data_IF_320806409320
#
_entry.id   IF_320806409320
#
_cell.length_a   1.000
_cell.length_b   1.000
_cell.length_c   1.000
_cell.angle_alpha   90.00
_cell.angle_beta   90.00
_cell.angle_gamma   90.00
#
_symmetry.space_group_name_H-M   'P 1'
#
loop_
_entity.id
_entity.type
_entity.pdbx_description
1 polymer ?
#
# COMPACT_ATOMS: atom_id res chain seq x y z
N UNK A 1 29.01 9.05 7.66
CA UNK A 1 28.90 10.15 7.24
C UNK A 1 29.23 9.67 5.70
N UNK A 2 29.15 9.13 4.63
CA UNK A 2 29.38 9.03 3.49
C UNK A 2 29.28 10.38 2.47
N UNK A 3 30.03 11.25 2.32
CA UNK A 3 29.88 11.89 1.63
C UNK A 3 29.78 11.64 0.14
N UNK A 4 29.30 12.45 -0.75
CA UNK A 4 29.48 12.12 -2.19
C UNK A 4 30.69 12.05 -2.85
N UNK A 5 31.57 13.12 -2.40
CA UNK A 5 32.95 13.36 -3.04
C UNK A 5 34.05 12.16 -2.38
N UNK A 6 33.81 11.29 -2.04
CA UNK A 6 34.21 10.35 -1.14
C UNK A 6 33.93 8.69 -2.38
N UNK A 7 33.00 8.87 -2.49
CA UNK A 7 32.30 7.97 -3.60
C UNK A 7 33.16 8.06 -5.23
N UNK A 8 32.99 9.49 -5.91
CA UNK A 8 33.67 10.22 -6.63
C UNK A 8 35.21 9.44 -6.98
N UNK A 9 35.64 9.81 -5.62
CA UNK A 9 37.25 9.49 -5.46
C UNK A 9 37.57 8.07 -5.72
N UNK A 10 36.83 7.21 -5.03
CA UNK A 10 37.03 6.16 -5.19
C UNK A 10 36.41 5.61 -6.74
N UNK A 11 35.74 5.90 -7.34
CA UNK A 11 35.22 5.05 -8.97
C UNK A 11 36.40 5.72 -9.76
N UNK A 12 37.27 7.03 -9.68
CA UNK A 12 38.43 7.35 -10.17
C UNK A 12 39.26 6.63 -10.03
N UNK A 13 40.12 6.29 -9.07
CA UNK A 13 40.39 5.64 -8.43
C UNK A 13 40.46 3.89 -8.84
N UNK A 14 39.36 3.21 -8.86
CA UNK A 14 39.33 1.96 -9.27
C UNK A 14 39.21 1.92 -10.87
N UNK A 15 38.68 3.33 -12.08
CA UNK A 15 39.03 3.11 -12.83
C UNK A 15 40.37 3.58 -13.52
N UNK A 16 41.33 4.33 -12.80
CA UNK A 16 42.60 4.35 -13.25
C UNK A 16 43.34 2.99 -13.06
N UNK A 17 42.82 2.04 -11.89
CA UNK A 17 43.55 0.73 -11.19
C UNK A 17 42.96 0.08 -12.56
N UNK A 18 41.83 -0.51 -13.51
CA UNK A 18 41.80 -1.03 -14.52
C UNK A 18 42.19 -0.14 -15.64
N UNK A 19 42.87 0.93 -16.06
CA UNK A 19 43.65 1.27 -16.69
C UNK A 19 44.86 0.71 -16.67
N UNK A 20 45.62 0.77 -15.78
CA UNK A 20 46.83 0.46 -15.47
C UNK A 20 46.92 -1.12 -15.71
N UNK A 21 45.72 -1.90 -15.22
CA UNK A 21 45.75 -3.01 -15.54
C UNK A 21 45.84 -3.76 -17.23
N UNK A 22 45.10 -2.83 -18.43
CA UNK A 22 44.88 -3.24 -19.69
C UNK A 22 46.62 -2.52 -20.21
N UNK A 23 46.92 -1.73 -19.35
CA UNK A 23 48.58 -1.37 -19.86
C UNK A 23 49.16 -2.21 -19.54
N UNK A 24 49.28 -2.68 -18.49
CA UNK A 24 50.45 -4.14 -18.40
C UNK A 24 49.56 -5.28 -19.24
N UNK A 25 48.50 -5.40 -18.96
CA UNK A 25 48.46 -6.37 -20.47
C UNK A 25 48.84 -6.32 -21.78
N UNK A 26 48.79 -5.17 -21.82
CA UNK A 26 49.49 -4.51 -23.83
C UNK A 26 50.69 -4.99 -23.78
N UNK A 27 51.55 -4.24 -22.84
CA UNK A 27 53.04 -4.62 -22.43
C UNK A 27 53.71 -6.01 -22.56
N UNK A 28 52.65 -6.32 -21.76
CA UNK A 28 52.83 -8.41 -21.77
C UNK A 28 53.07 -8.71 -22.97
N UNK A 29 51.68 -8.23 -23.82
CA UNK A 29 51.62 -8.88 -25.17
C UNK A 29 52.91 -8.59 -25.90
N UNK A 30 52.98 -7.64 -26.01
CA UNK A 30 54.51 -6.65 -26.45
C UNK A 30 55.80 -7.45 -26.43
N UNK A 31 55.69 -7.95 -25.30
CA UNK A 31 57.01 -8.43 -24.41
C UNK A 31 57.04 -9.77 -25.00
N UNK A 32 56.29 -10.63 -24.64
CA UNK A 32 56.04 -11.84 -24.75
C UNK A 32 55.63 -12.56 -26.51
N UNK A 33 55.12 -11.67 -26.86
CA UNK A 33 54.78 -11.81 -28.77
C UNK A 33 55.63 -11.31 -29.41
N UNK A 34 56.42 -10.54 -29.27
CA UNK A 34 57.71 -9.49 -30.07
C UNK A 34 58.18 -10.41 -31.43
N UNK A 35 57.50 -11.61 -30.94
CA UNK A 35 58.62 -12.03 -32.73
C UNK A 35 57.09 -11.90 -33.84
N UNK A 36 56.13 -11.73 -33.26
CA UNK A 36 55.03 -11.61 -34.06
C UNK A 36 54.97 -10.09 -34.69
N UNK A 37 54.92 -8.90 -33.48
CA UNK A 37 55.18 -7.50 -33.55
C UNK A 37 56.22 -7.52 -34.41
N UNK A 38 57.47 -7.88 -34.83
CA UNK A 38 58.76 -7.71 -35.79
C UNK A 38 57.91 -7.97 -36.99
N UNK A 39 57.30 -9.07 -37.22
CA UNK A 39 56.75 -9.40 -39.02
C UNK A 39 55.99 -8.91 -39.27
N UNK A 40 54.80 -7.86 -38.09
CA UNK A 40 53.78 -6.77 -38.79
C UNK A 40 54.64 -5.38 -38.74
N UNK A 41 56.00 -5.54 -38.36
CA UNK A 41 56.51 -4.42 -38.81
C UNK A 41 56.16 -3.16 -37.48
N UNK A 42 55.38 -3.70 -36.15
CA UNK A 42 55.05 -2.69 -35.19
C UNK A 42 56.10 -2.48 -34.03
N UNK A 43 57.03 -2.34 -35.26
CA UNK A 43 58.44 -2.22 -33.97
C UNK A 43 59.01 -1.06 -34.58
N UNK A 44 59.51 -0.69 -33.18
CA UNK A 44 60.60 0.97 -33.39
C UNK A 44 61.61 0.70 -33.07
N UNK A 45 62.77 1.39 -33.54
CA UNK A 45 64.22 1.37 -32.75
C UNK A 45 64.07 1.92 -31.08
N UNK A 46 63.12 2.77 -30.89
CA UNK A 46 62.88 2.79 -29.62
C UNK A 46 62.59 2.42 -28.44
N UNK A 47 61.68 1.06 -28.73
CA UNK A 47 61.03 0.14 -28.05
C UNK A 47 62.09 -0.72 -27.92
N UNK A 48 63.01 -1.26 -28.66
CA UNK A 48 64.25 -2.45 -28.18
C UNK A 48 64.66 -1.97 -26.95
N UNK A 49 65.04 -0.59 -26.97
CA UNK A 49 65.69 -0.30 -25.33
C UNK A 49 64.78 -0.15 -24.44
N UNK A 50 63.74 0.03 -24.69
CA UNK A 50 62.60 -0.11 -23.77
C UNK A 50 62.11 -1.38 -23.31
N UNK A 51 61.94 -2.45 -23.91
CA UNK A 51 61.68 -3.67 -23.74
C UNK A 51 62.75 -4.28 -22.98
N UNK A 52 64.04 -4.36 -23.39
CA UNK A 52 65.25 -4.42 -22.93
C UNK A 52 65.33 -4.12 -20.77
N UNK A 53 64.73 -2.98 -20.98
CA UNK A 53 64.66 -2.28 -19.56
C UNK A 53 63.13 -2.69 -18.62
N UNK A 54 62.41 -3.17 -19.59
CA UNK A 54 60.82 -3.47 -19.21
C UNK A 54 61.10 -5.26 -18.67
N UNK A 55 61.82 -6.21 -19.12
CA UNK A 55 62.13 -7.37 -19.07
C UNK A 55 62.57 -7.59 -17.93
N UNK A 56 64.28 -6.70 -17.08
CA UNK A 56 64.35 -6.59 -16.32
C UNK A 56 63.51 -6.25 -15.04
N UNK A 57 62.19 -5.75 -15.14
CA UNK A 57 61.42 -5.52 -13.81
C UNK A 57 61.15 -6.67 -13.57
N UNK A 58 60.65 -7.02 -11.99
CA UNK A 58 59.61 -8.01 -11.56
C UNK A 58 58.88 -8.48 -12.27
N UNK A 59 58.01 -7.73 -12.39
CA UNK A 59 55.94 -8.10 -13.06
C UNK A 59 56.47 -8.42 -14.98
N UNK A 60 57.58 -8.32 -15.35
CA UNK A 60 57.87 -9.29 -16.80
C UNK A 60 58.81 -10.03 -16.78
N UNK A 61 58.96 -10.50 -15.70
CA UNK A 61 60.32 -11.49 -15.86
C UNK A 61 59.58 -12.62 -16.40
N UNK A 62 58.36 -13.28 -16.25
CA UNK A 62 57.55 -14.17 -16.61
C UNK A 62 56.42 -14.36 -17.24
N UNK A 63 55.69 -15.00 -18.10
CA UNK A 63 54.62 -14.59 -19.05
C UNK A 63 53.54 -14.68 -18.04
N UNK A 64 53.76 -15.63 -16.99
CA UNK A 64 52.42 -15.62 -15.55
C UNK A 64 52.70 -15.09 -14.94
N UNK A 65 53.40 -14.51 -14.35
CA UNK A 65 53.81 -13.10 -13.77
C UNK A 65 53.54 -11.91 -13.88
N UNK A 66 53.48 -11.67 -15.44
CA UNK A 66 52.71 -10.30 -15.55
C UNK A 66 51.42 -10.53 -15.92
N UNK A 67 50.67 -11.52 -16.28
CA UNK A 67 49.61 -11.93 -16.44
C UNK A 67 48.87 -11.54 -14.92
N UNK A 68 49.59 -12.25 -14.30
CA UNK A 68 49.05 -12.29 -12.33
C UNK A 68 49.07 -10.89 -12.08
N UNK A 69 50.19 -10.32 -12.60
CA UNK A 69 50.36 -8.70 -12.20
C UNK A 69 48.67 -7.67 -12.75
N UNK A 70 48.61 -8.11 -13.97
CA UNK A 70 47.58 -7.35 -14.55
C UNK A 70 46.17 -7.98 -14.06
N UNK A 71 46.24 -9.29 -13.57
CA UNK A 71 45.04 -9.97 -12.93
C UNK A 71 44.41 -9.26 -11.56
N UNK A 72 46.15 -9.22 -10.90
CA UNK A 72 45.50 -8.66 -9.54
C UNK A 72 44.95 -7.10 -9.93
N UNK A 73 45.66 -6.11 -10.30
CA UNK A 73 44.98 -4.69 -10.80
C UNK A 73 43.19 -4.67 -10.82
N UNK A 74 43.12 -5.92 -12.01
CA UNK A 74 41.94 -6.03 -12.35
C UNK A 74 40.86 -6.50 -11.14
N UNK A 75 41.62 -7.36 -9.87
CA UNK A 75 40.63 -7.80 -8.87
C UNK A 75 40.50 -6.42 -8.12
N UNK A 76 41.42 -5.92 -7.80
CA UNK A 76 41.48 -4.31 -7.02
C UNK A 76 40.51 -3.67 -7.23
N UNK A 77 40.34 -3.25 -8.66
CA UNK A 77 39.89 -2.29 -9.36
C UNK A 77 38.24 -3.02 -9.55
N UNK A 78 37.72 -3.92 -8.99
CA UNK A 78 36.28 -4.38 -9.05
C UNK A 78 36.03 -4.65 -7.90
N UNK A 79 36.64 -4.70 -6.37
CA UNK A 79 36.39 -4.11 -5.19
C UNK A 79 35.91 -2.84 -5.10
N UNK A 80 36.38 -1.75 -5.89
CA UNK A 80 36.58 -0.48 -5.76
C UNK A 80 35.22 -0.27 -6.53
N UNK A 81 34.96 -0.71 -7.68
CA UNK A 81 33.62 -0.30 -8.51
C UNK A 81 32.52 -0.72 -7.47
N UNK A 82 31.87 0.21 -7.98
CA UNK A 82 30.35 0.51 -7.32
C UNK A 82 29.29 0.33 -8.35
N UNK A 83 28.77 -0.62 -8.67
CA UNK A 83 27.93 -1.00 -9.98
C UNK A 83 25.76 -0.63 -8.97
N UNK A 84 25.50 -0.06 -10.15
CA UNK A 84 24.00 0.06 -9.86
C UNK A 84 23.43 -1.39 -9.32
N UNK A 85 22.20 -0.93 -8.47
CA UNK A 85 21.03 -2.35 -8.02
C UNK A 85 20.77 -2.57 -8.97
N UNK A 86 21.04 -4.36 -9.70
CA UNK A 86 20.43 -5.35 -10.17
C UNK A 86 19.63 -6.43 -9.84
N UNK A 87 18.47 -6.34 -9.36
CA UNK A 87 17.92 -7.44 -9.08
C UNK A 87 17.35 -9.44 -9.83
N UNK A 88 18.01 -8.86 -11.11
CA UNK A 88 18.15 -10.08 -11.93
C UNK A 88 19.21 -10.49 -12.24
N UNK A 89 20.17 -10.55 -11.73
CA UNK A 89 21.84 -11.04 -11.27
C UNK A 89 21.39 -12.78 -10.91
N UNK A 90 21.39 -13.56 -11.74
CA UNK A 90 21.52 -14.81 -11.89
C UNK A 90 22.95 -15.52 -10.90
N UNK A 91 22.95 -15.81 -9.85
CA UNK A 91 24.36 -16.88 -9.10
C UNK A 91 25.53 -17.51 -10.40
N UNK A 92 24.35 -18.12 -11.46
CA UNK A 92 25.18 -19.24 -11.90
C UNK A 92 26.03 -18.72 -12.98
N UNK A 93 25.38 -17.10 -13.54
CA UNK A 93 25.91 -16.57 -14.77
C UNK A 93 27.34 -15.68 -14.43
N UNK A 94 27.47 -15.51 -13.46
CA UNK A 94 28.65 -15.29 -12.18
C UNK A 94 29.67 -16.05 -12.25
N UNK A 95 29.21 -17.44 -11.74
CA UNK A 95 30.08 -18.00 -11.65
C UNK A 95 30.99 -18.64 -13.02
N UNK A 96 29.79 -19.06 -14.10
CA UNK A 96 30.17 -19.01 -15.51
C UNK A 96 31.42 -18.07 -15.93
N UNK A 97 31.09 -16.87 -15.84
CA UNK A 97 31.71 -15.89 -16.55
C UNK A 97 33.15 -16.15 -15.71
N UNK A 98 32.90 -16.11 -14.51
CA UNK A 98 34.76 -16.06 -14.01
C UNK A 98 35.56 -17.35 -13.81
N UNK A 99 34.89 -18.73 -14.30
CA UNK A 99 35.20 -19.61 -14.42
C UNK A 99 36.25 -19.86 -15.40
N UNK A 100 34.98 -19.78 -16.68
CA UNK A 100 35.17 -19.72 -17.66
C UNK A 100 36.48 -18.84 -18.29
N UNK A 101 36.43 -17.46 -17.81
CA UNK A 101 37.47 -16.64 -17.82
C UNK A 101 38.71 -16.91 -17.35
N UNK A 102 38.91 -17.65 -16.21
CA UNK A 102 39.84 -17.90 -15.57
C UNK A 102 40.78 -19.42 -16.45
N UNK A 103 40.02 -20.29 -17.24
CA UNK A 103 40.08 -21.43 -18.01
C UNK A 103 41.01 -20.98 -18.87
N UNK A 104 40.17 -20.07 -19.83
CA UNK A 104 40.73 -19.36 -20.86
C UNK A 104 41.89 -18.77 -20.31
N UNK A 105 42.20 -17.64 -19.65
CA UNK A 105 42.68 -16.67 -19.29
C UNK A 105 44.73 -17.78 -19.00
N UNK A 106 44.11 -18.81 -18.16
CA UNK A 106 45.20 -19.76 -18.00
C UNK A 106 45.76 -20.71 -18.84
N UNK A 107 44.75 -21.91 -19.87
CA UNK A 107 45.03 -21.90 -20.77
C UNK A 107 45.72 -21.35 -21.99
N UNK A 108 45.66 -20.01 -22.47
CA UNK A 108 46.43 -19.43 -23.35
C UNK A 108 47.78 -19.49 -23.19
N UNK A 109 48.54 -20.09 -21.80
CA UNK A 109 49.87 -19.92 -21.93
C UNK A 109 50.19 -21.10 -22.91
N UNK A 110 49.64 -22.45 -23.19
CA UNK A 110 50.19 -23.18 -24.39
C UNK A 110 50.09 -22.60 -25.61
N UNK A 111 49.46 -21.96 -25.80
CA UNK A 111 49.30 -21.15 -27.34
C UNK A 111 51.03 -20.89 -27.56
N UNK A 112 51.59 -20.12 -26.96
CA UNK A 112 53.10 -19.92 -26.51
C UNK A 112 53.97 -20.94 -27.07
N UNK A 113 53.71 -21.70 -26.59
CA UNK A 113 54.33 -23.37 -26.73
C UNK A 113 54.44 -24.27 -27.95
N UNK A 114 53.33 -23.58 -29.02
CA UNK A 114 52.99 -24.40 -30.61
C UNK A 114 54.33 -23.96 -31.21
N UNK A 115 54.69 -24.89 -32.09
CA UNK A 115 55.49 -25.14 -32.90
C UNK A 115 54.59 -24.81 -34.18
N UNK A 116 54.55 -23.58 -34.41
CA UNK A 116 53.61 -23.07 -35.54
C UNK A 116 54.10 -21.47 -35.54
N UNK A 117 53.41 -20.67 -37.03
CA UNK A 117 54.36 -19.52 -37.42
C UNK A 117 54.11 -18.36 -36.24
N UNK A 118 55.26 -17.43 -35.67
CA UNK A 118 55.00 -16.67 -34.81
C UNK A 118 53.76 -15.59 -34.70
N UNK A 119 53.27 -15.33 -35.74
CA UNK A 119 51.93 -15.01 -35.62
C UNK A 119 50.55 -15.46 -35.72
N UNK A 120 50.47 -16.69 -36.23
CA UNK A 120 49.43 -17.63 -35.95
C UNK A 120 49.34 -18.21 -33.83
N UNK A 121 50.34 -17.84 -33.50
CA UNK A 121 50.83 -18.07 -31.72
C UNK A 121 49.99 -17.12 -31.49
N UNK A 122 50.86 -15.70 -31.65
CA UNK A 122 50.49 -15.01 -31.13
C UNK A 122 49.10 -14.49 -31.17
N UNK A 123 48.71 -14.54 -32.21
CA UNK A 123 47.08 -14.14 -32.55
C UNK A 123 46.24 -14.67 -31.56
N UNK A 124 46.16 -15.98 -31.32
CA UNK A 124 45.24 -17.42 -30.93
C UNK A 124 45.50 -17.12 -29.20
N UNK A 125 47.13 -16.56 -28.55
CA UNK A 125 47.32 -16.21 -27.71
C UNK A 125 46.68 -14.97 -26.65
N UNK A 126 47.12 -14.06 -27.64
CA UNK A 126 45.93 -12.23 -27.41
C UNK A 126 44.53 -12.77 -27.48
N UNK A 127 44.43 -13.02 -28.44
CA UNK A 127 42.97 -13.26 -28.38
C UNK A 127 42.26 -14.26 -27.25
N UNK A 128 42.91 -14.96 -26.89
CA UNK A 128 42.71 -16.16 -25.86
C UNK A 128 42.53 -15.60 -24.28
N UNK A 129 43.81 -14.82 -24.00
CA UNK A 129 44.56 -14.41 -22.90
C UNK A 129 43.03 -12.71 -22.98
N UNK A 130 42.96 -11.97 -24.04
CA UNK A 130 41.57 -10.79 -23.84
C UNK A 130 41.01 -11.39 -23.70
N UNK A 131 39.78 -12.37 -24.22
CA UNK A 131 38.71 -12.72 -24.10
C UNK A 131 38.06 -13.38 -22.46
N UNK A 132 39.11 -14.08 -22.23
CA UNK A 132 39.47 -14.49 -20.46
C UNK A 132 39.36 -13.64 -19.58
N UNK A 133 40.46 -11.93 -19.95
CA UNK A 133 40.35 -11.03 -18.99
C UNK A 133 38.89 -10.40 -19.30
N UNK A 134 38.09 -10.88 -20.64
CA UNK A 134 37.08 -9.50 -20.65
C UNK A 134 35.96 -10.72 -19.81
N UNK A 135 35.59 -11.23 -20.31
CA UNK A 135 35.19 -12.75 -19.35
C UNK A 135 35.05 -12.13 -17.81
N UNK A 136 36.56 -12.46 -16.77
CA UNK A 136 37.15 -12.11 -15.64
C UNK A 136 35.98 -10.75 -15.19
N UNK A 137 36.75 -10.03 -16.51
CA UNK A 137 36.11 -8.42 -15.76
C UNK A 137 34.57 -7.81 -15.76
N UNK A 138 33.72 -9.11 -16.58
CA UNK A 138 32.21 -9.01 -16.87
C UNK A 138 31.68 -9.84 -15.70
N UNK A 139 32.31 -10.73 -15.41
CA UNK A 139 31.81 -11.78 -13.84
C UNK A 139 32.10 -11.23 -13.21
N UNK A 140 33.31 -10.92 -12.42
CA UNK A 140 33.97 -9.51 -11.39
C UNK A 140 33.28 -7.92 -11.18
N UNK A 141 32.54 -7.96 -11.66
CA UNK A 141 31.53 -6.20 -12.43
C UNK A 141 30.33 -7.03 -11.71
N UNK A 142 29.56 -8.04 -11.90
CA UNK A 142 28.43 -9.01 -11.46
C UNK A 142 28.77 -9.27 -10.27
N UNK A 143 29.69 -10.06 -9.52
CA UNK A 143 30.24 -10.44 -8.15
C UNK A 143 30.11 -9.18 -7.37
N UNK A 144 30.93 -8.10 -7.36
CA UNK A 144 30.93 -6.76 -6.91
C UNK A 144 29.75 -6.50 -6.47
N UNK A 145 28.46 -6.07 -7.35
CA UNK A 145 27.29 -5.95 -7.16
C UNK A 145 26.44 -6.94 -6.36
N UNK A 146 26.97 -8.02 -6.47
CA UNK A 146 26.36 -9.17 -5.60
C UNK A 146 26.63 -9.09 -4.16
N UNK A 147 27.28 -9.21 -3.98
CA UNK A 147 28.15 -8.67 -2.30
C UNK A 147 27.65 -7.48 -1.98
N UNK A 148 27.76 -6.36 -2.57
CA UNK A 148 27.53 -5.39 -1.66
C UNK A 148 25.89 -5.07 -1.35
N UNK A 149 25.22 -5.95 -2.15
CA UNK A 149 23.58 -6.32 -2.24
C UNK A 149 23.25 -6.56 -0.71
N UNK A 150 24.03 -7.93 -0.35
CA UNK A 150 24.14 -8.38 0.98
C UNK A 150 24.47 -7.59 2.03
N UNK A 151 25.59 -6.86 2.03
CA UNK A 151 26.18 -5.95 2.47
C UNK A 151 25.65 -4.53 3.02
N UNK A 152 24.72 -4.12 2.53
CA UNK A 152 24.19 -3.41 2.31
C UNK A 152 22.72 -3.46 2.93
N UNK A 153 22.23 -3.98 4.56
CA UNK A 153 20.88 -4.02 5.00
C UNK A 153 19.92 -3.66 4.70
N UNK A 154 19.50 -3.72 3.39
CA UNK A 154 17.82 -2.64 2.89
C UNK A 154 17.03 -3.66 3.39
N UNK A 155 16.54 -2.67 4.65
CA UNK A 155 15.69 -3.14 5.24
C UNK A 155 14.19 -3.57 4.63
N UNK A 156 14.09 -3.29 3.62
CA UNK A 156 12.95 -2.90 2.52
C UNK A 156 12.96 -4.22 1.44
N UNK A 157 13.67 -5.58 1.55
CA UNK A 157 14.02 -6.84 1.05
C UNK A 157 12.85 -7.63 1.41
N UNK A 158 12.44 -9.05 0.43
CA UNK A 158 11.35 -9.91 1.26
C UNK A 158 12.20 -10.63 2.15
N UNK A 159 12.65 -10.95 2.58
CA UNK A 159 13.54 -11.80 3.08
C UNK A 159 13.77 -10.74 4.65
N UNK A 160 13.71 -9.38 4.73
CA UNK A 160 14.25 -8.95 5.69
C UNK A 160 12.67 -8.51 6.08
N UNK A 161 11.71 -8.27 5.19
CA UNK A 161 10.38 -7.32 5.24
C UNK A 161 9.42 -8.55 5.92
N UNK A 162 9.91 -9.36 6.81
CA UNK A 162 8.95 -10.82 7.12
C UNK A 162 9.21 -10.71 8.99
N UNK A 163 8.17 -10.70 9.76
CA UNK A 163 8.10 -10.21 11.08
C UNK A 163 6.98 -11.82 11.79
N UNK A 164 7.64 -12.48 12.73
CA UNK A 164 6.00 -13.57 13.20
C UNK A 164 4.51 -12.07 13.33
N UNK A 165 3.78 -12.99 13.32
CA UNK A 165 2.62 -12.73 13.21
C UNK A 165 1.77 -13.72 14.06
N UNK A 166 1.04 -13.76 14.48
CA UNK A 166 -0.14 -14.08 16.23
C UNK A 166 -0.02 -15.67 14.81
N UNK A 167 0.05 -16.64 15.37
CA UNK A 167 -0.03 -17.71 14.75
C UNK A 167 -1.04 -18.79 15.70
N UNK A 168 -1.38 -18.42 16.97
CA UNK A 168 -2.61 -18.59 17.98
C UNK A 168 -4.23 -18.18 17.31
N UNK A 169 -4.71 -19.14 17.27
CA UNK A 169 -6.40 -18.62 17.42
C UNK A 169 -6.85 -18.37 18.63
N UNK A 170 -7.27 -17.01 19.03
CA UNK A 170 -7.77 -16.33 20.16
C UNK A 170 -9.12 -16.14 20.42
N UNK A 171 -10.15 -17.29 20.73
CA UNK A 171 -11.39 -16.79 20.87
C UNK A 171 -12.00 -17.05 22.26
N UNK A 172 -12.99 -15.72 22.34
CA UNK A 172 -13.98 -14.91 23.35
C UNK A 172 -15.50 -14.77 23.00
N UNK A 173 -16.02 -14.56 23.65
CA UNK A 173 -17.43 -14.61 23.15
C UNK A 173 -17.54 -13.21 22.27
N UNK A 174 -17.23 -12.48 21.69
CA UNK A 174 -17.28 -11.00 21.14
C UNK A 174 -16.42 -11.23 19.81
N UNK A 175 -15.19 -12.15 20.07
CA UNK A 175 -14.11 -12.16 18.73
C UNK A 175 -14.17 -12.16 17.51
N UNK A 176 -13.48 -12.25 16.55
CA UNK A 176 -13.72 -11.93 14.90
C UNK A 176 -11.90 -13.19 14.48
N UNK A 177 -12.35 -14.13 14.14
CA UNK A 177 -11.10 -14.78 13.97
C UNK A 177 -11.03 -15.05 12.39
N UNK A 178 -10.18 -14.31 11.39
CA UNK A 178 -9.62 -14.58 10.64
C UNK A 178 -8.48 -15.52 9.99
N UNK A 179 -8.44 -16.31 9.40
CA UNK A 179 -7.21 -17.32 8.36
C UNK A 179 -6.58 -16.37 7.92
N UNK A 180 -5.19 -16.35 8.12
CA UNK A 180 -4.19 -15.89 7.70
C UNK A 180 -3.02 -16.95 7.05
N UNK A 181 -2.25 -16.18 5.99
CA UNK A 181 -1.25 -16.67 5.53
C UNK A 181 0.14 -15.90 5.78
N UNK A 182 1.29 -15.88 6.62
CA UNK A 182 2.38 -15.22 6.15
C UNK A 182 3.72 -15.72 5.91
N UNK A 183 5.02 -15.01 5.70
CA UNK A 183 6.26 -15.45 5.37
C UNK A 183 6.88 -14.88 7.00
N UNK A 184 7.61 -15.75 7.19
CA UNK A 184 8.66 -15.54 8.05
C UNK A 184 10.06 -15.70 7.97
N UNK A 185 11.45 -15.61 7.70
CA UNK A 185 12.68 -16.52 7.19
C UNK A 185 12.03 -16.97 6.34
N UNK A 186 12.19 -16.77 5.20
CA UNK A 186 11.77 -17.95 3.97
C UNK A 186 10.82 -19.21 4.30
N UNK A 187 9.88 -18.97 5.05
CA UNK A 187 8.65 -20.12 5.11
C UNK A 187 7.25 -19.79 5.30
N UNK A 188 6.45 -19.99 4.24
CA UNK A 188 4.90 -19.90 4.53
C UNK A 188 4.89 -20.35 5.76
N UNK A 189 3.85 -19.74 6.57
CA UNK A 189 3.29 -20.09 7.69
C UNK A 189 1.74 -19.67 7.84
N UNK A 190 0.74 -20.40 8.38
CA UNK A 190 -0.35 -20.19 8.98
C UNK A 190 -0.71 -19.24 10.36
N UNK A 191 -1.33 -18.35 10.18
CA UNK A 191 -2.03 -17.53 11.43
C UNK A 191 -3.23 -16.64 11.30
N UNK A 192 -3.29 -16.20 12.39
CA UNK A 192 -4.86 -15.90 12.63
C UNK A 192 -4.51 -13.91 12.64
N UNK A 193 -5.66 -13.51 12.01
CA UNK A 193 -6.53 -11.96 12.47
C UNK A 193 -6.92 -12.11 13.24
N UNK A 194 -6.93 -11.95 14.70
CA UNK A 194 -7.68 -11.98 15.87
C UNK A 194 -8.21 -10.58 16.29
N UNK A 195 -9.24 -10.24 16.25
CA UNK A 195 -10.16 -8.89 16.20
C UNK A 195 -10.98 -9.51 17.87
N UNK A 196 -10.17 -9.20 19.02
CA UNK A 196 -10.42 -9.67 20.55
C UNK A 196 -11.98 -8.62 20.96
N UNK A 197 -11.84 -7.82 20.66
CA UNK A 197 -12.90 -6.72 21.05
C UNK A 197 -13.40 -5.81 19.59
N UNK A 198 -14.14 -5.91 18.89
CA UNK A 198 -15.29 -5.24 18.02
C UNK A 198 -15.68 -4.23 18.16
N UNK A 199 -15.74 -4.13 20.03
CA UNK A 199 -16.75 -3.13 20.06
C UNK A 199 -15.84 -1.61 20.13
N UNK A 200 -14.40 -1.76 19.95
CA UNK A 200 -13.85 -0.59 19.82
C UNK A 200 -14.02 -0.16 18.06
N UNK A 201 -14.81 -0.07 17.53
CA UNK A 201 -15.62 0.22 16.40
C UNK A 201 -13.79 -0.51 15.42
N UNK A 202 -14.46 -0.75 13.96
CA UNK A 202 -13.69 -1.58 12.94
C UNK A 202 -13.68 -0.62 11.79
N UNK A 203 -12.78 0.18 11.33
CA UNK A 203 -12.67 0.78 10.20
C UNK A 203 -12.18 -0.37 9.37
N UNK A 204 -12.73 -1.16 8.14
CA UNK A 204 -12.68 -1.41 6.45
C UNK A 204 -12.59 -0.47 5.41
N UNK A 205 -11.47 -0.27 5.27
CA UNK A 205 -11.32 0.29 4.14
C UNK A 205 -10.85 -0.09 2.61
N UNK A 206 -11.12 0.05 1.55
CA UNK A 206 -10.67 -0.16 0.39
C UNK A 206 -11.69 0.35 -1.08
N UNK A 207 -11.34 0.29 -2.41
CA UNK A 207 -11.86 0.78 -3.10
C UNK A 207 -13.13 -0.82 -3.75
N UNK A 208 -13.91 -0.34 -4.27
CA UNK A 208 -15.16 -1.10 -5.07
C UNK A 208 -14.37 -2.03 -5.65
N UNK A 209 -14.48 -3.37 -5.31
CA UNK A 209 -14.26 -4.66 -5.76
C UNK A 209 -12.77 -4.92 -5.06
N UNK A 210 -12.27 -4.46 -4.02
CA UNK A 210 -11.24 -4.67 -3.19
C UNK A 210 -11.47 -6.13 -2.00
N UNK A 211 -12.73 -6.90 -2.38
CA UNK A 211 -13.19 -7.74 -1.65
C UNK A 211 -13.43 -7.60 -0.69
N UNK A 212 -14.07 -6.67 0.26
CA UNK A 212 -14.12 -5.92 1.20
C UNK A 212 -15.04 -7.43 2.38
N UNK A 213 -16.29 -7.27 1.48
CA UNK A 213 -17.46 -8.68 1.65
C UNK A 213 -17.13 -9.58 1.84
N UNK A 214 -15.90 -10.02 1.06
CA UNK A 214 -15.83 -11.85 1.12
C UNK A 214 -14.47 -11.69 2.61
N UNK A 215 -13.60 -11.08 2.60
CA UNK A 215 -12.55 -11.08 3.73
C UNK A 215 -12.80 -10.78 4.95
N UNK A 216 -13.72 -9.85 5.39
CA UNK A 216 -14.04 -9.63 6.28
C UNK A 216 -15.90 -9.70 6.30
N UNK A 217 -16.87 -8.92 6.12
CA UNK A 217 -17.85 -8.48 6.56
C UNK A 217 -18.71 -9.90 6.85
N UNK A 218 -18.25 -11.19 5.60
CA UNK A 218 -18.84 -12.40 5.51
C UNK A 218 -18.57 -13.04 7.13
N UNK A 219 -17.57 -13.18 7.69
CA UNK A 219 -16.73 -13.53 8.58
C UNK A 219 -17.55 -13.27 9.89
N UNK A 220 -17.51 -11.38 9.85
CA UNK A 220 -18.25 -10.80 11.22
C UNK A 220 -19.94 -11.41 11.40
N UNK A 221 -20.82 -11.61 9.93
CA UNK A 221 -22.00 -11.72 10.21
C UNK A 221 -21.94 -13.13 10.45
N UNK A 222 -21.35 -14.59 10.10
CA UNK A 222 -21.38 -15.78 10.54
C UNK A 222 -20.72 -16.30 11.61
N UNK A 223 -19.56 -15.64 12.15
CA UNK A 223 -19.06 -15.58 13.51
C UNK A 223 -19.69 -14.80 14.62
N UNK A 224 -20.47 -13.85 14.43
CA UNK A 224 -21.17 -13.19 15.39
C UNK A 224 -22.83 -13.89 15.41
N UNK A 225 -23.61 -14.02 14.55
CA UNK A 225 -24.82 -14.97 14.25
C UNK A 225 -24.47 -16.12 15.21
N UNK A 226 -22.98 -16.60 14.67
CA UNK A 226 -22.94 -17.64 15.53
C UNK A 226 -22.70 -17.83 16.98
N UNK A 227 -22.65 -16.17 17.96
CA UNK A 227 -22.43 -16.20 18.90
C UNK A 227 -23.65 -16.21 19.45
N UNK A 228 -24.53 -15.80 19.04
CA UNK A 228 -26.11 -15.34 19.24
C UNK A 228 -26.26 -14.12 19.66
N UNK A 229 -25.37 -12.93 18.46
CA UNK A 229 -25.73 -12.13 18.48
C UNK A 229 -27.05 -11.64 17.41
N UNK A 230 -27.65 -10.47 17.27
CA UNK A 230 -28.15 -9.36 16.89
C UNK A 230 -27.75 -8.78 16.16
N UNK A 231 -27.97 -7.77 14.88
CA UNK A 231 -26.97 -7.53 14.17
C UNK A 231 -28.11 -6.24 13.06
N UNK A 232 -28.03 -4.75 13.14
CA UNK A 232 -28.11 -4.26 12.04
C UNK A 232 -27.96 -4.71 10.66
N UNK A 233 -28.05 -4.97 9.58
CA UNK A 233 -26.64 -5.06 8.12
C UNK A 233 -27.73 -4.49 7.25
N UNK A 234 -26.83 -3.29 6.65
CA UNK A 234 -27.08 -2.72 5.77
C UNK A 234 -26.48 -3.14 4.61
N UNK A 235 -27.36 -3.53 3.34
CA UNK A 235 -27.66 -4.07 2.25
C UNK A 235 -27.19 -3.40 1.23
N UNK A 236 -26.60 -2.72 0.76
CA UNK A 236 -26.74 -1.92 -0.57
C UNK A 236 -26.66 -2.30 -1.86
N UNK A 237 -26.54 -3.84 -1.46
CA UNK A 237 -26.43 -4.80 -3.10
C UNK A 237 -27.71 -5.73 -2.87
N UNK A 238 -29.08 -5.45 -2.40
CA UNK A 238 -29.63 -6.18 -2.02
C UNK A 238 -30.29 -6.81 -2.96
N UNK A 239 -30.34 -8.08 -2.26
CA UNK A 239 -29.92 -9.04 -1.66
C UNK A 239 -29.01 -9.85 -0.73
N UNK A 240 -27.62 -9.25 -1.25
CA UNK A 240 -26.46 -10.31 -1.10
C UNK A 240 -26.20 -9.98 -0.10
N UNK A 241 -25.96 -9.38 1.86
CA UNK A 241 -25.89 -9.43 2.42
C UNK A 241 -26.92 -10.07 3.39
N UNK A 242 -28.24 -10.09 2.88
CA UNK A 242 -29.40 -9.79 3.80
C UNK A 242 -29.75 -11.47 3.82
N UNK A 243 -29.64 -12.38 2.50
CA UNK A 243 -29.72 -13.79 2.12
C UNK A 243 -28.11 -14.45 3.06
N UNK A 244 -27.16 -13.72 3.00
CA UNK A 244 -26.57 -14.68 3.95
C UNK A 244 -26.74 -14.17 5.57
N UNK A 245 -27.08 -12.91 5.95
CA UNK A 245 -27.26 -12.80 7.47
C UNK A 245 -28.53 -13.99 7.55
N UNK A 246 -29.63 -14.00 6.99
CA UNK A 246 -31.09 -14.67 7.27
C UNK A 246 -30.32 -16.33 7.10
N UNK A 247 -29.17 -17.05 6.19
CA UNK A 247 -29.24 -18.20 5.93
C UNK A 247 -28.56 -18.46 7.23
N UNK A 248 -27.50 -17.78 7.86
CA UNK A 248 -26.55 -17.66 9.07
C UNK A 248 -27.81 -17.72 10.40
N UNK A 249 -28.83 -16.76 10.74
CA UNK A 249 -29.82 -17.20 11.79
C UNK A 249 -30.38 -17.89 11.49
N UNK A 250 -30.94 -18.70 10.67
CA UNK A 250 -31.21 -19.75 10.31
C UNK A 250 -30.72 -21.23 10.57
N UNK A 251 -29.28 -21.01 10.47
CA UNK A 251 -28.38 -22.10 11.03
C UNK A 251 -28.01 -22.24 12.30
N UNK A 252 -27.94 -20.89 12.69
CA UNK A 252 -27.93 -20.23 14.31
C UNK A 252 -28.95 -20.03 15.32
N UNK A 253 -30.07 -19.93 14.27
CA UNK A 253 -31.38 -20.36 15.45
C UNK A 253 -31.21 -21.03 17.10
N UNK A 254 -30.54 -22.27 17.10
CA UNK A 254 -30.95 -22.95 18.31
C UNK A 254 -29.66 -22.06 19.16
N UNK A 255 -28.81 -21.54 18.80
CA UNK A 255 -27.64 -20.54 19.77
C UNK A 255 -28.10 -19.71 20.77
N UNK A 256 -29.69 -19.36 20.46
CA UNK A 256 -30.14 -17.83 21.10
C UNK A 256 -31.06 -18.07 21.77
N UNK A 257 -30.72 -17.52 23.09
CA UNK A 257 -31.92 -17.77 24.11
C UNK A 257 -33.19 -17.59 24.18
N UNK A 258 -33.39 -16.10 23.34
CA UNK A 258 -34.63 -15.69 22.97
C UNK A 258 -34.56 -15.82 20.84
N UNK A 259 -35.18 -16.58 20.48
CA UNK A 259 -35.22 -16.64 19.17
C UNK A 259 -34.77 -15.28 18.36
N UNK A 260 -34.68 -15.15 17.34
CA UNK A 260 -34.33 -13.69 16.53
C UNK A 260 -35.53 -13.68 15.77
N UNK A 261 -36.14 -12.46 15.51
CA UNK A 261 -36.47 -12.13 14.34
C UNK A 261 -35.94 -11.38 13.12
N UNK A 262 -36.36 -11.57 12.29
CA UNK A 262 -35.87 -10.87 10.81
C UNK A 262 -36.83 -9.83 10.33
N UNK A 263 -36.31 -8.86 10.46
CA UNK A 263 -37.06 -7.79 9.95
C UNK A 263 -36.34 -6.88 8.54
N UNK A 264 -36.66 -6.58 7.56
CA UNK A 264 -36.24 -5.98 6.48
C UNK A 264 -36.79 -4.28 6.09
N UNK A 265 -36.14 -3.65 6.41
CA UNK A 265 -36.48 -2.53 5.71
C UNK A 265 -36.00 -2.14 4.32
N UNK A 266 -37.11 -2.09 3.33
CA UNK A 266 -36.64 -1.83 1.95
C UNK A 266 -37.95 -1.13 1.35
N UNK A 267 -37.56 -0.19 1.19
CA UNK A 267 -38.05 0.98 -0.14
C UNK A 267 -38.68 1.00 -1.38
N UNK A 268 -37.64 -0.08 -1.95
CA UNK A 268 -38.41 -0.84 -3.32
C UNK A 268 -39.79 -1.37 -3.08
N UNK A 269 -39.67 -2.61 -2.29
CA UNK A 269 -40.73 -3.48 -1.58
C UNK A 269 -40.74 -3.74 0.10
N UNK A 270 -41.93 -2.96 0.00
CA UNK A 270 -42.50 -3.08 1.33
C UNK A 270 -42.39 -4.10 2.04
N UNK A 271 -41.80 -4.29 3.03
CA UNK A 271 -42.12 -6.02 3.81
C UNK A 271 -42.15 -5.59 4.87
N UNK A 272 -41.49 -4.61 5.67
CA UNK A 272 -41.59 -4.46 7.35
C UNK A 272 -41.92 -3.13 7.41
N UNK A 273 -42.33 -2.42 8.17
CA UNK A 273 -42.48 -0.68 8.98
C UNK A 273 -41.87 -0.15 9.74
N UNK A 274 -41.01 0.74 9.68
CA UNK A 274 -40.44 1.04 10.80
C UNK A 274 -40.52 2.61 10.79
N UNK A 275 -41.38 3.38 12.53
CA UNK A 275 -41.72 4.78 12.58
C UNK A 275 -40.14 5.45 12.80
N UNK A 276 -39.25 6.06 11.97
CA UNK A 276 -38.10 6.56 12.92
C UNK A 276 -38.64 7.47 14.31
N UNK A 277 -39.56 8.23 14.40
CA UNK A 277 -40.10 8.84 15.45
C UNK A 277 -41.20 8.27 16.51
N UNK A 278 -40.61 7.17 16.60
CA UNK A 278 -41.40 6.22 17.48
C UNK A 278 -41.63 6.63 19.13
N UNK A 279 -43.07 7.11 19.44
CA UNK A 279 -43.37 8.30 20.38
C UNK A 279 -42.63 7.99 21.54
N UNK A 280 -42.64 6.46 22.13
CA UNK A 280 -42.27 5.56 23.12
C UNK A 280 -40.82 6.39 23.35
N UNK A 281 -40.28 6.22 22.33
CA UNK A 281 -38.53 6.58 22.77
C UNK A 281 -38.38 7.98 22.67
N UNK A 282 -39.30 9.30 22.71
CA UNK A 282 -39.10 10.54 22.81
C UNK A 282 -39.13 10.74 24.46
N UNK A 283 -38.68 11.04 25.51
CA UNK A 283 -38.59 11.74 26.51
C UNK A 283 -38.75 13.39 26.84
N UNK A 284 -37.89 13.71 26.40
CA UNK A 284 -38.13 15.69 26.20
C UNK A 284 -37.90 15.75 24.87
N UNK A 285 -38.24 17.31 25.26
CA UNK A 285 -37.83 17.95 22.95
C UNK A 285 -36.78 17.82 23.03
N UNK A 286 -35.59 17.50 23.42
CA UNK A 286 -34.32 17.13 23.12
C UNK A 286 -34.19 15.97 22.57
N UNK A 287 -34.91 14.70 22.92
CA UNK A 287 -35.57 13.93 21.96
C UNK A 287 -35.63 14.14 20.45
N UNK A 288 -36.39 15.12 20.39
CA UNK A 288 -37.15 15.46 19.03
C UNK A 288 -36.43 16.27 18.15
N UNK A 289 -35.36 17.20 19.13
CA UNK A 289 -34.50 17.69 18.31
C UNK A 289 -33.47 17.08 17.55
N UNK A 290 -32.71 16.10 18.49
CA UNK A 290 -31.82 14.77 17.69
C UNK A 290 -32.32 14.36 16.48
N UNK A 291 -33.70 14.27 16.88
CA UNK A 291 -34.30 13.55 15.79
C UNK A 291 -34.49 14.67 14.54
N UNK A 292 -35.00 15.65 14.64
CA UNK A 292 -35.03 16.68 13.56
C UNK A 292 -33.58 17.09 13.34
N UNK A 293 -32.73 17.14 13.81
CA UNK A 293 -31.44 17.59 13.62
C UNK A 293 -30.69 16.10 12.51
N UNK A 294 -30.98 14.58 12.97
CA UNK A 294 -30.63 13.94 11.96
C UNK A 294 -31.22 14.07 10.66
N UNK A 295 -32.69 14.02 10.88
CA UNK A 295 -33.14 14.25 9.26
C UNK A 295 -33.08 15.32 8.78
N UNK A 296 -32.35 16.50 9.22
CA UNK A 296 -32.66 17.38 8.18
C UNK A 296 -31.25 17.44 7.99
N UNK A 297 -29.91 17.10 8.93
CA UNK A 297 -28.37 16.99 8.17
C UNK A 297 -27.97 15.79 7.09
N UNK A 298 -29.03 14.81 7.03
CA UNK A 298 -29.51 13.55 6.27
C UNK A 298 -29.73 14.10 5.15
N UNK A 299 -30.69 15.09 5.16
CA UNK A 299 -31.52 15.49 3.64
C UNK A 299 -30.71 16.13 2.90
N UNK A 300 -29.75 17.59 3.65
CA UNK A 300 -28.64 18.17 3.18
C UNK A 300 -27.08 17.94 3.69
N UNK A 301 -26.20 17.32 3.29
CA UNK A 301 -25.29 16.97 3.08
C UNK A 301 -24.29 18.47 3.67
N UNK A 302 -25.01 19.55 3.07
CA UNK A 302 -23.74 20.45 2.86
C UNK A 302 -24.43 21.62 3.92
N UNK A 303 -25.35 21.06 5.13
CA UNK A 303 -25.32 21.84 6.30
C UNK A 303 -24.56 21.31 7.30
N UNK A 304 -24.00 20.11 7.48
CA UNK A 304 -23.02 19.94 8.17
C UNK A 304 -22.01 20.50 8.39
N UNK A 305 -21.48 21.07 7.13
CA UNK A 305 -20.30 22.15 7.18
C UNK A 305 -20.85 23.36 7.47
N UNK A 306 -22.42 23.87 7.81
CA UNK A 306 -23.02 25.42 8.43
C UNK A 306 -23.50 24.77 9.50
N UNK A 307 -23.09 23.63 10.47
CA UNK A 307 -23.72 24.00 12.12
C UNK A 307 -23.42 25.26 12.98
N UNK A 308 -24.92 25.59 13.46
CA UNK A 308 -24.50 27.11 14.11
C UNK A 308 -24.69 28.12 13.26
N UNK A 309 -24.99 27.91 11.52
CA UNK A 309 -26.04 28.83 10.52
C UNK A 309 -27.03 29.37 10.94
N UNK A 310 -27.75 30.20 11.35
CA UNK A 310 -28.73 30.86 11.60
C UNK A 310 -30.22 29.69 10.70
N UNK A 311 -30.28 29.89 9.82
CA UNK A 311 -31.28 28.97 8.77
C UNK A 311 -31.29 27.56 9.21
N UNK A 312 -29.57 26.91 9.11
CA UNK A 312 -29.95 25.42 9.55
C UNK A 312 -30.81 25.12 11.09
N UNK A 313 -30.43 25.76 11.86
CA UNK A 313 -31.10 25.97 13.46
C UNK A 313 -32.38 26.16 13.37
N UNK A 314 -32.69 27.35 12.34
CA UNK A 314 -34.53 27.57 12.56
C UNK A 314 -34.89 26.18 12.20
N UNK A 315 -34.56 25.93 10.78
CA UNK A 315 -34.92 24.64 10.19
C UNK A 315 -35.29 23.50 11.21
N UNK A 316 -33.89 23.15 11.71
CA UNK A 316 -34.17 21.68 12.93
C UNK A 316 -35.16 22.90 13.94
N UNK A 317 -35.20 23.74 14.74
CA UNK A 317 -36.20 24.26 15.30
C UNK A 317 -37.53 23.81 15.35
N UNK A 318 -37.90 24.65 13.74
CA UNK A 318 -39.05 24.96 13.11
C UNK A 318 -39.77 23.35 13.21
N UNK A 319 -38.95 22.06 12.76
CA UNK A 319 -39.01 20.67 12.60
C UNK A 319 -38.79 19.84 14.26
N UNK A 320 -38.29 20.39 15.29
CA UNK A 320 -38.32 19.80 16.53
C UNK A 320 -39.66 20.01 16.87
N UNK A 321 -40.41 21.31 16.44
CA UNK A 321 -41.69 21.75 17.30
C UNK A 321 -42.87 21.42 16.30
N UNK A 322 -42.94 20.56 15.25
CA UNK A 322 -43.54 20.11 14.40
C UNK A 322 -43.64 18.32 15.35
N UNK A 323 -42.91 17.85 15.43
CA UNK A 323 -42.27 16.40 15.68
C UNK A 323 -42.82 16.82 17.55
N UNK A 324 -42.81 17.50 18.45
CA UNK A 324 -42.78 17.73 19.64
C UNK A 324 -44.49 17.76 20.08
N UNK A 325 -44.93 18.22 19.06
CA UNK A 325 -46.44 18.69 18.69
C UNK A 325 -47.66 17.08 18.55
N UNK A 326 -46.81 17.03 17.23
CA UNK A 326 -47.71 15.37 17.39
C UNK A 326 -47.26 14.65 18.36
N UNK A 327 -45.78 14.04 18.85
CA UNK A 327 -46.38 13.61 19.98
C UNK A 327 -46.91 13.61 21.14
N UNK A 328 -47.24 15.30 21.64
CA UNK A 328 -48.28 15.22 22.66
C UNK A 328 -49.61 14.95 22.24
N UNK A 329 -49.65 15.16 20.82
CA UNK A 329 -51.23 15.08 20.43
C UNK A 329 -51.75 13.79 20.24
N UNK A 330 -52.97 13.81 20.94
CA UNK A 330 -53.46 12.17 20.59
C UNK A 330 -52.45 10.70 21.31
N UNK A 331 -51.57 11.62 22.15
CA UNK A 331 -50.53 10.88 23.02
C UNK A 331 -49.46 10.08 21.86
N UNK A 332 -49.13 10.82 20.91
CA UNK A 332 -48.36 10.28 19.79
C UNK A 332 -49.10 9.80 18.90
N UNK A 333 -50.20 9.54 18.65
CA UNK A 333 -50.72 8.26 17.47
C UNK A 333 -50.65 8.91 15.99
N UNK A 334 -49.98 10.18 15.85
CA UNK A 334 -49.75 10.84 14.84
C UNK A 334 -48.69 11.19 14.86
N UNK A 335 -47.59 10.95 15.49
CA UNK A 335 -46.23 11.37 15.87
C UNK A 335 -45.20 10.33 14.45
N UNK A 336 -45.49 10.91 13.44
CA UNK A 336 -44.44 9.73 12.21
C UNK A 336 -44.20 10.78 11.26
N UNK A 337 -43.07 10.29 10.58
CA UNK A 337 -42.37 11.49 9.24
C UNK A 337 -43.15 11.80 8.21
N UNK A 338 -44.56 10.95 8.14
CA UNK A 338 -45.31 11.85 6.91
C UNK A 338 -46.23 12.59 7.76
N UNK A 339 -46.38 12.43 8.56
CA UNK A 339 -47.48 13.35 9.17
C UNK A 339 -46.54 14.66 9.32
N UNK A 340 -45.56 14.65 10.13
CA UNK A 340 -44.72 15.83 9.93
C UNK A 340 -44.71 16.66 8.65
N UNK A 341 -44.52 15.85 7.69
CA UNK A 341 -44.31 16.46 6.04
C UNK A 341 -45.86 17.55 5.83
N UNK A 342 -46.99 16.59 6.10
CA UNK A 342 -47.90 17.14 6.13
C UNK A 342 -48.56 18.13 6.51
N UNK A 343 -48.19 18.19 8.07
CA UNK A 343 -48.40 19.29 8.82
C UNK A 343 -47.20 20.48 8.87
N UNK A 344 -46.31 20.50 7.97
CA UNK A 344 -45.10 21.46 7.68
C UNK A 344 -45.83 22.34 6.31
N UNK A 345 -46.69 21.75 5.68
CA UNK A 345 -47.21 22.65 4.37
C UNK A 345 -48.38 22.88 4.77
N UNK A 346 -48.97 22.76 5.49
CA UNK A 346 -50.35 23.53 6.18
C UNK A 346 -49.92 25.17 6.12
N UNK A 347 -50.80 26.13 5.70
CA UNK A 347 -50.72 27.60 5.98
C UNK A 347 -50.36 28.23 7.33
N UNK A 348 -49.61 29.09 7.29
CA UNK A 348 -48.76 29.48 8.44
C UNK A 348 -49.79 30.03 9.65
N UNK A 349 -50.59 30.75 9.04
CA UNK A 349 -51.48 31.01 10.01
C UNK A 349 -52.35 29.64 11.18
N UNK A 350 -52.90 28.87 10.65
CA UNK A 350 -53.21 27.53 11.11
C UNK A 350 -51.86 26.70 11.47
N UNK A 351 -51.24 26.63 10.93
CA UNK A 351 -49.99 26.15 11.63
C UNK A 351 -49.76 26.55 12.95
N UNK A 352 -49.49 27.71 13.08
CA UNK A 352 -48.86 28.47 14.46
C UNK A 352 -49.60 28.35 15.21
N UNK A 353 -50.93 28.70 15.05
CA UNK A 353 -52.12 28.94 16.02
C UNK A 353 -52.51 27.29 16.84
N UNK A 354 -52.04 26.32 15.85
CA UNK A 354 -51.94 24.99 16.51
C UNK A 354 -51.26 24.87 16.98
N UNK A 355 -49.90 24.99 16.82
CA UNK A 355 -48.84 25.00 17.43
C UNK A 355 -48.46 25.35 18.78
N UNK A 356 -48.92 26.56 18.53
CA UNK A 356 -48.60 27.39 19.78
C UNK A 356 -49.58 26.96 21.04
N UNK A 357 -50.96 25.78 20.58
CA UNK A 357 -51.44 25.38 21.91
C UNK A 357 -50.57 24.34 22.62
N UNK A 358 -49.29 23.68 22.56
CA UNK A 358 -48.44 23.47 23.08
C UNK A 358 -47.42 24.13 23.58
N UNK A 359 -47.30 24.48 25.41
CA UNK A 359 -46.68 25.49 25.73
C UNK A 359 -44.90 25.17 25.72
N UNK A 360 -44.46 23.82 25.36
CA UNK A 360 -43.46 23.22 25.15
C UNK A 360 -42.69 23.47 23.96
N UNK A 361 -43.85 24.17 22.66
CA UNK A 361 -43.31 24.68 21.12
C UNK A 361 -43.06 25.64 21.25
N UNK A 362 -43.53 26.92 21.95
CA UNK A 362 -43.73 27.96 22.07
C UNK A 362 -41.98 29.09 21.88
N UNK A 363 -41.16 28.25 22.65
CA UNK A 363 -39.78 29.26 22.61
C UNK A 363 -39.26 28.63 21.16
N UNK A 364 -39.49 27.52 20.54
CA UNK A 364 -39.14 27.07 19.39
C UNK A 364 -39.50 28.04 17.93
N UNK A 365 -40.96 28.15 18.35
CA UNK A 365 -41.59 29.13 17.25
C UNK A 365 -41.71 30.82 17.25
N UNK A 366 -41.18 31.56 18.43
CA UNK A 366 -40.99 32.59 18.90
C UNK A 366 -40.32 33.60 17.90
N UNK A 367 -39.19 32.90 17.04
CA UNK A 367 -38.81 33.73 15.79
C UNK A 367 -39.75 33.82 14.39
N UNK A 368 -40.18 32.66 14.62
CA UNK A 368 -40.95 32.51 13.26
C UNK A 368 -42.64 33.06 13.45
N UNK A 369 -42.96 33.37 14.91
CA UNK A 369 -44.30 33.87 14.78
C UNK A 369 -43.99 35.20 15.07
N UNK A 370 -42.86 35.81 15.60
CA UNK A 370 -42.49 37.00 15.41
C UNK A 370 -42.20 37.61 14.29
N UNK A 371 -41.96 37.04 13.19
CA UNK A 371 -41.48 37.30 11.88
C UNK A 371 -42.73 37.18 10.97
N UNK A 372 -43.78 36.29 11.24
CA UNK A 372 -45.11 36.05 10.92
C UNK A 372 -46.41 37.47 10.96
N UNK A 373 -46.11 37.55 12.19
CA UNK A 373 -46.78 39.20 12.61
C UNK A 373 -46.14 40.38 12.02
N UNK A 374 -44.84 40.51 12.30
CA UNK A 374 -44.44 41.50 11.09
C UNK A 374 -44.47 41.85 9.90
N UNK A 375 -45.16 40.45 9.31
CA UNK A 375 -45.18 40.51 7.98
C UNK A 375 -43.79 40.45 7.18
N UNK A 376 -42.78 40.08 7.78
CA UNK A 376 -41.63 39.71 7.22
C UNK A 376 -41.44 38.72 6.25
N UNK A 377 -42.19 38.53 5.40
CA UNK A 377 -41.99 37.40 4.98
C UNK A 377 -41.30 36.69 4.01
N UNK A 378 -39.68 37.59 3.68
CA UNK A 378 -38.62 37.00 3.05
C UNK A 378 -37.97 36.12 4.06
N UNK A 379 -37.91 36.67 5.78
CA UNK A 379 -37.56 36.27 6.44
C UNK A 379 -37.91 34.87 6.82
N UNK A 380 -39.36 34.78 7.24
CA UNK A 380 -39.90 33.22 7.53
C UNK A 380 -40.12 32.50 6.24
N UNK A 381 -39.95 33.09 5.16
CA UNK A 381 -39.14 31.76 4.15
C UNK A 381 -37.91 31.85 3.94
N UNK A 382 -37.35 32.33 4.19
CA UNK A 382 -35.70 31.80 4.55
C UNK A 382 -35.53 30.80 5.38
N UNK A 383 -36.14 30.88 6.80
CA UNK A 383 -36.58 30.30 7.65
C UNK A 383 -37.10 28.95 7.50
N UNK A 384 -37.94 29.00 6.71
CA UNK A 384 -39.23 27.36 6.74
C UNK A 384 -38.53 26.73 5.69
N UNK A 385 -38.72 27.78 4.73
CA UNK A 385 -38.14 27.12 3.28
C UNK A 385 -36.73 26.11 3.46
N UNK A 386 -36.08 26.36 4.50
CA UNK A 386 -34.46 25.55 4.47
C UNK A 386 -35.29 24.03 4.85
N UNK A 387 -36.44 24.00 5.61
CA UNK A 387 -36.93 22.98 6.58
C UNK A 387 -37.95 22.09 5.06
N UNK A 388 -38.49 22.75 4.50
CA UNK A 388 -39.38 22.22 3.14
C UNK A 388 -38.27 21.53 1.87
N UNK A 389 -38.74 20.33 2.23
CA UNK A 389 -38.23 19.24 0.79
C UNK A 389 -38.75 20.52 -0.72
N UNK A 390 -37.88 20.75 -1.39
CA UNK A 390 -38.86 21.10 -2.59
C UNK A 390 -38.25 20.05 -3.70
#
# INVERSE_FOLDING_TARGET
MQTGENIQALRKIADFTRLLSLVILAIHFYIFCYPAFEQWQLTAEATYNIIGKLKTMTAFKTELLSKSVALLLLLVSLVAAKGKKDEKIRKQTIITYLVTGMMLYTISHFFLALKVQPDVAAFLYMGLTSFGYLLILAGGNLLSRLLKVNLSGDTFNKDNETFPQEERLLENEYSINLPTKYWLKGKQRNGWINIINPFRSTLLSGSAGAGKTYFYIRHVIDQHLKKGFSMLVYDFKYADLSTLAYNKLVKYAGNYKVKPSFYVINFDEIMHRCNPLEPSGMTDITDATESARTIMLGLNREWLKKQGDFFVESAISFVTALIWFLKKYENGRYCTLPHVIELMMIDYKRLFTVLTMEEETEPLLNPFVSAWQKEEWGQLEGQIGSAKIS
#
